data_IF_948607080974
#
_entry.id   IF_948607080974
#
_cell.length_a   1.000
_cell.length_b   1.000
_cell.length_c   1.000
_cell.angle_alpha   90.00
_cell.angle_beta   90.00
_cell.angle_gamma   90.00
#
_symmetry.space_group_name_H-M   'P 1'
#
loop_
_entity.id
_entity.type
_entity.pdbx_description
1 polymer ?
#
# COMPACT_ATOMS: atom_id res chain seq x y z
N UNK A 1 0.53 -13.91 -5.48
CA UNK A 1 2.04 -13.67 -5.35
C UNK A 1 2.32 -12.28 -5.44
N UNK A 2 1.84 -11.59 -4.08
CA UNK A 2 2.64 -9.92 -3.58
C UNK A 2 4.07 -9.47 -4.13
N UNK A 3 3.92 -8.61 -5.11
CA UNK A 3 5.58 -8.28 -5.15
C UNK A 3 6.69 -7.32 -4.42
N UNK A 4 7.20 -8.16 -4.10
CA UNK A 4 8.23 -7.62 -3.01
C UNK A 4 8.78 -6.11 -3.44
N UNK A 5 9.35 -5.87 -4.82
CA UNK A 5 9.92 -5.04 -5.25
C UNK A 5 8.82 -3.33 -5.57
N UNK A 6 7.42 -3.76 -5.78
CA UNK A 6 6.43 -2.92 -5.45
C UNK A 6 6.25 -2.76 -3.74
N UNK A 7 6.02 -3.30 -2.66
CA UNK A 7 6.35 -3.05 -1.38
C UNK A 7 7.80 -2.52 -0.85
N UNK A 8 9.08 -3.04 -1.68
CA UNK A 8 9.91 -1.95 -1.24
C UNK A 8 10.04 -0.26 -1.91
N UNK A 9 9.60 0.01 -3.53
CA UNK A 9 9.14 1.05 -4.03
C UNK A 9 8.03 2.13 -2.71
N UNK A 10 7.07 1.09 -2.31
CA UNK A 10 5.61 2.05 -1.93
C UNK A 10 6.06 2.57 -0.10
N UNK A 11 7.21 1.36 0.22
CA UNK A 11 7.46 1.48 2.05
C UNK A 11 8.99 1.06 1.82
N UNK A 12 9.96 2.50 1.26
CA UNK A 12 11.64 2.13 1.34
C UNK A 12 11.85 1.84 2.64
N UNK A 13 12.95 0.71 2.72
CA UNK A 13 13.61 0.13 4.15
C UNK A 13 11.87 -0.70 4.93
N UNK A 14 11.24 -0.58 4.70
CA UNK A 14 10.44 -2.02 5.18
C UNK A 14 10.02 -2.94 4.65
N UNK A 15 10.64 -3.25 3.69
CA UNK A 15 10.44 -4.41 2.63
C UNK A 15 10.93 -5.43 3.58
N UNK A 16 11.92 -5.67 4.31
CA UNK A 16 12.05 -7.10 5.17
C UNK A 16 11.56 -7.14 6.15
N UNK A 17 11.15 -6.43 6.47
CA UNK A 17 9.98 -6.28 8.23
C UNK A 17 8.82 -6.64 7.19
N UNK A 18 7.81 -5.90 6.20
CA UNK A 18 6.81 -6.51 5.53
C UNK A 18 6.89 -7.69 5.24
N UNK A 19 7.91 -8.55 4.50
CA UNK A 19 8.16 -10.14 4.44
C UNK A 19 8.12 -10.66 5.49
N UNK A 20 8.46 -10.69 6.51
CA UNK A 20 8.76 -11.33 7.95
C UNK A 20 7.17 -11.32 8.29
N UNK A 21 6.85 -10.34 8.44
CA UNK A 21 5.25 -10.20 8.87
C UNK A 21 4.10 -10.88 8.24
N UNK A 22 4.53 -11.03 6.36
CA UNK A 22 3.67 -11.57 5.80
C UNK A 22 3.54 -12.95 5.87
N UNK A 23 5.04 -13.51 6.09
CA UNK A 23 5.54 -15.21 6.41
C UNK A 23 4.87 -15.60 7.72
N UNK A 24 4.45 -14.34 8.59
CA UNK A 24 3.86 -15.00 9.61
C UNK A 24 2.86 -14.75 9.88
N UNK A 25 1.84 -13.68 9.32
CA UNK A 25 0.69 -13.28 9.72
C UNK A 25 -0.49 -13.34 8.54
N UNK A 26 -1.44 -14.45 8.08
CA UNK A 26 -2.06 -14.43 6.69
C UNK A 26 -2.87 -13.09 6.75
N UNK A 27 -3.39 -13.03 8.26
CA UNK A 27 -4.75 -11.77 8.11
C UNK A 27 -3.62 -10.71 7.16
N UNK A 28 -2.22 -9.93 7.64
CA UNK A 28 -1.61 -9.19 7.24
C UNK A 28 -1.12 -9.32 6.21
N UNK A 29 -0.88 -10.55 5.45
CA UNK A 29 -0.94 -10.68 4.07
C UNK A 29 -2.45 -10.82 3.23
N UNK A 30 -3.11 -10.95 3.25
CA UNK A 30 -3.97 -10.43 2.91
C UNK A 30 -4.64 -8.88 2.58
N UNK A 31 -3.99 -7.97 4.11
CA UNK A 31 -4.13 -6.44 3.47
C UNK A 31 -3.21 -6.44 2.53
N UNK A 32 -1.71 -6.92 2.88
CA UNK A 32 -1.03 -6.52 1.87
C UNK A 32 -1.37 -6.47 0.13
N UNK A 33 -2.37 -8.11 0.25
CA UNK A 33 -2.52 -8.37 -0.87
C UNK A 33 -4.07 -6.98 -1.58
N UNK A 34 -5.08 -7.01 -0.64
CA UNK A 34 -5.84 -6.07 -0.82
C UNK A 34 -5.29 -4.60 -1.31
N UNK A 35 -4.29 -4.25 -0.64
CA UNK A 35 -3.27 -2.95 -1.02
C UNK A 35 -2.95 -3.05 -2.27
N UNK A 36 -2.57 -4.02 -3.01
CA UNK A 36 -1.79 -4.54 -4.17
C UNK A 36 -2.43 -3.91 -5.53
N UNK A 37 -3.84 -4.70 -4.89
CA UNK A 37 -5.20 -5.02 -5.80
C UNK A 37 -5.53 -3.03 -6.00
N UNK A 38 -5.97 -2.74 -4.60
CA UNK A 38 -6.57 -1.24 -5.12
C UNK A 38 -5.67 -0.30 -5.67
N UNK A 39 -4.01 -0.98 -5.53
CA UNK A 39 -3.39 0.27 -6.06
C UNK A 39 -3.25 0.12 -7.86
N UNK A 40 -3.26 -1.37 -8.08
CA UNK A 40 -3.38 -1.86 -9.56
C UNK A 40 -4.31 -1.19 -10.35
N UNK A 41 -5.88 -1.11 -9.25
CA UNK A 41 -6.67 -0.48 -10.36
C UNK A 41 -6.72 0.43 -10.07
N UNK A 42 -6.57 1.43 -9.28
CA UNK A 42 -6.58 3.06 -9.08
C UNK A 42 -5.25 3.27 -10.53
N UNK A 43 -4.46 2.71 -10.47
CA UNK A 43 -3.47 2.98 -11.45
C UNK A 43 -4.06 2.60 -12.86
N UNK A 44 -4.57 1.63 -13.15
CA UNK A 44 -5.52 1.18 -14.56
C UNK A 44 -6.42 2.22 -14.87
N UNK A 45 -6.84 2.77 -14.00
CA UNK A 45 -8.19 3.32 -13.58
C UNK A 45 -7.65 4.93 -14.06
N UNK A 46 -6.51 5.16 -13.74
CA UNK A 46 -6.12 6.49 -13.90
C UNK A 46 -5.65 6.65 -15.30
N UNK A 47 -4.86 5.22 -15.88
CA UNK A 47 -4.36 4.98 -17.23
C UNK A 47 -5.59 5.41 -17.94
N UNK A 48 -6.70 4.55 -18.23
CA UNK A 48 -7.98 4.61 -18.43
C UNK A 48 -8.99 6.34 -18.95
N UNK A 49 -8.45 6.68 -17.33
CA UNK A 49 -9.68 7.98 -17.22
C UNK A 49 -9.36 9.07 -18.24
N UNK A 50 -10.75 8.75 -19.27
CA UNK A 50 -11.35 9.79 -19.93
C UNK A 50 -12.40 10.62 -18.00
N UNK A 51 -12.50 11.46 -18.51
CA UNK A 51 -12.35 12.69 -17.38
C UNK A 51 -14.25 12.68 -16.16
N UNK A 52 -14.70 11.39 -16.37
CA UNK A 52 -16.09 10.97 -15.53
C UNK A 52 -15.83 10.30 -14.59
N UNK A 53 -14.23 9.78 -14.17
CA UNK A 53 -14.27 8.68 -13.29
C UNK A 53 -13.77 9.26 -11.81
N UNK A 54 -13.57 11.02 -11.58
CA UNK A 54 -13.26 11.65 -10.52
C UNK A 54 -13.71 11.23 -9.06
N UNK A 55 -14.68 10.97 -9.04
CA UNK A 55 -15.58 10.09 -8.05
C UNK A 55 -14.71 8.87 -7.30
N UNK A 56 -14.45 7.70 -8.45
CA UNK A 56 -14.10 6.67 -8.64
C UNK A 56 -12.40 6.38 -7.55
N UNK A 57 -11.54 7.21 -8.80
CA UNK A 57 -10.53 7.93 -8.18
C UNK A 57 -10.49 8.34 -7.27
N UNK A 58 -11.01 8.77 -6.24
CA UNK A 58 -10.88 9.74 -4.68
C UNK A 58 -11.35 8.47 -3.92
N UNK A 59 -12.26 7.05 -4.38
CA UNK A 59 -12.72 6.40 -3.18
C UNK A 59 -11.65 5.34 -3.18
N UNK A 60 -11.12 4.88 -4.27
CA UNK A 60 -9.55 4.25 -4.57
C UNK A 60 -8.67 4.88 -4.06
N UNK A 61 -8.61 6.15 -3.87
CA UNK A 61 -7.33 6.49 -3.37
C UNK A 61 -7.32 6.83 -1.55
N UNK A 62 -9.12 6.87 -1.14
CA UNK A 62 -8.88 7.01 -0.34
C UNK A 62 -8.80 5.64 0.55
N UNK A 63 -9.50 4.51 0.11
CA UNK A 63 -9.18 2.91 0.77
C UNK A 63 -7.51 2.60 0.31
N UNK A 64 -7.04 2.76 -0.44
CA UNK A 64 -5.63 2.67 -0.64
C UNK A 64 -4.93 3.71 0.06
N UNK A 65 -5.04 4.54 1.03
CA UNK A 65 -4.82 4.96 2.24
C UNK A 65 -4.78 4.91 3.20
N UNK A 66 -6.42 4.15 3.85
CA UNK A 66 -6.72 3.43 4.72
C UNK A 66 -5.81 1.69 4.99
N UNK A 67 -5.79 1.75 3.71
CA UNK A 67 -4.66 0.02 3.61
C UNK A 67 -3.47 0.39 4.04
N UNK A 68 -2.97 1.67 3.62
CA UNK A 68 -1.36 1.98 3.72
C UNK A 68 -0.92 2.20 5.34
N UNK A 69 -2.14 3.01 5.55
CA UNK A 69 -2.30 3.42 7.19
C UNK A 69 -1.94 2.28 7.93
N UNK A 70 -2.83 0.81 7.35
CA UNK A 70 -2.92 -0.10 8.89
C UNK A 70 -1.52 -1.02 8.16
N UNK A 71 -0.85 -1.16 7.16
CA UNK A 71 0.53 -1.75 7.30
C UNK A 71 1.36 -1.38 7.67
N UNK A 72 1.18 0.31 7.61
CA UNK A 72 2.66 1.13 8.77
C UNK A 72 2.05 1.04 10.29
N UNK A 73 1.15 1.20 10.80
CA UNK A 73 0.54 0.67 12.02
C UNK A 73 1.42 -0.86 12.57
N UNK A 74 1.17 -1.93 11.88
CA UNK A 74 1.67 -3.38 12.02
C UNK A 74 2.96 -3.12 11.45
N UNK A 75 3.74 -2.54 11.01
CA UNK A 75 5.19 -2.53 10.91
C UNK A 75 5.96 -1.54 12.42
N UNK A 76 6.99 -2.29 12.93
CA UNK A 76 7.49 -2.22 13.73
C UNK A 76 7.96 -0.60 13.67
N UNK A 77 7.19 0.40 14.31
CA UNK A 77 7.72 1.87 14.50
C UNK A 77 9.45 1.98 13.64
N UNK A 78 9.33 2.32 12.55
CA UNK A 78 10.65 2.42 12.44
C UNK A 78 10.94 3.98 12.67
N UNK A 79 11.79 4.52 13.35
CA UNK A 79 11.78 6.02 13.90
C UNK A 79 11.59 6.86 13.16
N UNK A 80 10.76 7.57 13.12
CA UNK A 80 10.20 8.17 12.07
C UNK A 80 11.52 9.55 11.55
N UNK A 81 11.63 9.04 10.53
CA UNK A 81 12.28 10.31 9.89
C UNK A 81 11.78 11.49 9.43
N UNK A 82 11.48 12.09 10.60
CA UNK A 82 11.47 13.26 10.55
C UNK A 82 12.13 14.20 9.72
N UNK A 83 11.83 14.17 8.72
CA UNK A 83 12.38 15.72 7.70
C UNK A 83 11.54 16.90 8.53
N UNK A 84 11.91 17.28 9.23
CA UNK A 84 11.30 18.70 9.88
C UNK A 84 12.42 19.58 8.21
N UNK A 85 11.82 20.03 7.90
CA UNK A 85 11.95 21.50 7.20
C UNK A 85 11.02 22.80 6.86
#
# INVERSE_FOLDING_TARGET
MTDDRFFAAQFPGAAKQLRALRAGDSEFDQICADYHEVYSELTLARTEAAMSQTRYLADLAESLSDLRTSIEKRLPAQPATRVHE
#
